data_IF_976088747677
#
_entry.id   IF_976088747677
#
_cell.length_a   1.000
_cell.length_b   1.000
_cell.length_c   1.000
_cell.angle_alpha   90.00
_cell.angle_beta   90.00
_cell.angle_gamma   90.00
#
_symmetry.space_group_name_H-M   'P 1'
#
loop_
_entity.id
_entity.type
_entity.pdbx_description
1 polymer ?
#
# COMPACT_ATOMS: atom_id res chain seq x y z
N UNK A 1 16.53 58.02 -24.49
CA UNK A 1 16.08 56.88 -24.96
C UNK A 1 14.23 57.03 -24.93
N UNK A 2 13.82 56.16 -25.43
CA UNK A 2 12.18 56.66 -25.44
C UNK A 2 11.75 55.21 -25.50
N UNK A 3 11.25 54.60 -24.12
CA UNK A 3 10.10 53.61 -23.95
C UNK A 3 8.41 53.53 -24.98
N UNK A 4 8.68 52.79 -26.11
CA UNK A 4 7.48 52.73 -26.29
C UNK A 4 6.65 51.69 -25.72
N UNK A 5 5.84 51.80 -24.42
CA UNK A 5 4.49 50.61 -24.42
C UNK A 5 3.81 50.27 -25.35
N UNK A 6 4.18 49.21 -25.49
CA UNK A 6 3.29 48.10 -26.53
C UNK A 6 1.89 47.95 -25.63
N UNK A 7 0.97 48.06 -26.03
CA UNK A 7 -0.07 48.23 -25.80
C UNK A 7 -0.76 47.34 -26.75
N UNK A 8 -0.55 45.27 -25.94
CA UNK A 8 -1.08 44.09 -26.99
C UNK A 8 -2.49 44.54 -27.04
N UNK A 9 -3.87 44.70 -27.95
CA UNK A 9 -4.74 44.39 -27.83
C UNK A 9 -5.42 42.94 -27.55
N UNK A 10 -5.95 43.22 -26.58
CA UNK A 10 -7.02 41.80 -26.01
C UNK A 10 -8.46 41.74 -27.43
N UNK A 11 -8.19 41.00 -28.52
CA UNK A 11 -8.79 40.96 -29.65
C UNK A 11 -9.85 39.63 -29.14
N UNK A 12 -10.71 39.91 -28.31
CA UNK A 12 -12.65 39.62 -28.55
C UNK A 12 -13.60 39.68 -27.38
N UNK A 13 -14.17 40.82 -27.48
CA UNK A 13 -15.24 40.77 -26.56
C UNK A 13 -16.33 40.60 -26.90
N UNK A 14 -17.00 39.52 -27.04
CA UNK A 14 -17.89 38.72 -27.99
C UNK A 14 -17.92 37.72 -27.08
N UNK A 15 -19.90 37.77 -26.86
CA UNK A 15 -20.10 36.27 -26.25
C UNK A 15 -20.00 34.99 -26.99
N UNK A 16 -19.83 33.70 -25.97
CA UNK A 16 -19.65 32.44 -26.57
C UNK A 16 -20.89 32.27 -27.72
N UNK A 17 -20.26 31.63 -28.63
CA UNK A 17 -21.37 31.23 -30.01
C UNK A 17 -22.07 29.77 -29.61
N UNK A 18 -23.16 29.58 -30.02
CA UNK A 18 -24.01 28.53 -29.84
C UNK A 18 -22.92 27.30 -30.04
N UNK A 19 -22.65 27.36 -31.68
CA UNK A 19 -21.76 26.51 -32.55
C UNK A 19 -20.50 25.85 -31.36
N UNK A 20 -19.73 26.89 -30.90
CA UNK A 20 -18.33 27.01 -29.99
C UNK A 20 -19.16 26.19 -28.75
N UNK A 21 -20.00 25.90 -27.74
CA UNK A 21 -20.39 25.16 -27.07
C UNK A 21 -20.92 23.76 -27.83
N UNK A 22 -21.33 23.92 -28.96
CA UNK A 22 -21.76 22.43 -29.42
C UNK A 22 -20.37 21.68 -29.88
N UNK A 23 -19.52 22.34 -30.31
CA UNK A 23 -18.82 21.77 -31.38
C UNK A 23 -17.37 21.00 -29.81
N UNK A 24 -17.43 22.00 -28.29
CA UNK A 24 -16.66 21.61 -27.20
C UNK A 24 -17.39 20.00 -26.41
N UNK A 25 -19.04 19.78 -26.41
CA UNK A 25 -19.41 19.39 -25.69
C UNK A 25 -19.03 17.87 -26.70
N UNK A 26 -19.13 17.87 -27.52
CA UNK A 26 -19.23 16.86 -28.48
C UNK A 26 -17.86 16.51 -28.24
N UNK A 27 -16.65 17.22 -29.02
CA UNK A 27 -14.93 16.44 -28.35
C UNK A 27 -15.28 15.87 -27.32
N UNK A 28 -15.47 16.83 -26.14
CA UNK A 28 -15.36 15.96 -25.05
C UNK A 28 -16.13 14.90 -24.66
N UNK A 29 -17.07 14.57 -25.37
CA UNK A 29 -18.02 13.27 -25.22
C UNK A 29 -17.18 12.45 -26.18
N UNK A 30 -16.17 12.51 -27.27
CA UNK A 30 -15.86 11.62 -28.13
C UNK A 30 -14.35 11.57 -27.48
N UNK A 31 -13.67 12.00 -26.80
CA UNK A 31 -12.91 11.87 -25.47
C UNK A 31 -12.75 11.22 -24.29
N UNK A 32 -14.28 11.09 -23.53
CA UNK A 32 -14.79 10.74 -22.41
C UNK A 32 -15.21 9.29 -23.18
N UNK A 33 -15.60 8.69 -24.49
CA UNK A 33 -15.54 7.41 -24.94
C UNK A 33 -14.79 6.44 -24.71
N UNK A 34 -13.37 7.31 -25.36
CA UNK A 34 -12.70 6.41 -25.60
C UNK A 34 -11.30 6.54 -24.25
N UNK A 35 -11.61 7.36 -23.39
CA UNK A 35 -10.49 7.65 -22.17
C UNK A 35 -10.92 6.70 -21.04
N UNK A 36 -12.21 6.41 -20.86
CA UNK A 36 -13.50 5.86 -19.53
C UNK A 36 -13.68 4.28 -19.52
N UNK A 37 -13.02 3.31 -20.88
CA UNK A 37 -12.83 2.10 -20.41
C UNK A 37 -11.43 2.08 -19.60
N UNK A 38 -10.21 2.91 -20.54
CA UNK A 38 -9.18 2.22 -20.18
C UNK A 38 -8.49 2.93 -18.36
N UNK A 39 -9.58 3.90 -18.19
CA UNK A 39 -9.38 4.21 -16.71
C UNK A 39 -10.31 3.32 -15.82
N UNK A 40 -11.24 2.31 -15.88
CA UNK A 40 -11.67 1.53 -15.34
C UNK A 40 -10.78 0.41 -15.08
N UNK A 41 -9.86 0.19 -16.72
CA UNK A 41 -9.24 -1.11 -16.03
C UNK A 41 -8.40 -1.39 -15.63
N UNK A 42 -7.34 0.40 -15.28
CA UNK A 42 -6.42 1.01 -14.71
C UNK A 42 -6.75 0.97 -13.10
N UNK A 43 -7.72 1.27 -12.47
CA UNK A 43 -8.11 1.08 -11.21
C UNK A 43 -7.19 -0.41 -10.31
N UNK A 44 -7.94 -1.40 -11.05
CA UNK A 44 -7.04 -2.49 -10.07
C UNK A 44 -5.82 -2.80 -10.18
N UNK A 45 -5.37 -2.40 -11.11
CA UNK A 45 -3.78 -2.72 -11.69
C UNK A 45 -3.34 -1.25 -10.39
N UNK A 46 -3.70 -0.33 -10.36
CA UNK A 46 -3.24 0.75 -9.46
C UNK A 46 -3.56 0.51 -7.97
N UNK A 47 -4.63 -0.41 -7.53
CA UNK A 47 -4.90 -0.66 -6.29
C UNK A 47 -3.75 -2.05 -5.84
N UNK A 48 -3.89 -2.63 -6.78
CA UNK A 48 -3.03 -3.80 -6.14
C UNK A 48 -1.39 -3.45 -6.31
N UNK A 49 -0.87 -2.14 -7.50
CA UNK A 49 0.52 -2.13 -7.25
C UNK A 49 0.70 -1.26 -5.73
N UNK A 50 -0.50 -0.64 -5.29
CA UNK A 50 -0.44 -0.04 -3.72
C UNK A 50 -0.30 -1.15 -2.80
N UNK A 51 -0.87 -1.91 -2.84
CA UNK A 51 -0.66 -2.82 -1.79
C UNK A 51 -0.03 -3.61 -1.61
N UNK A 52 1.01 -4.02 -3.04
CA UNK A 52 2.05 -4.53 -3.05
C UNK A 52 3.55 -3.90 -2.59
N UNK A 53 3.14 -2.10 -2.92
CA UNK A 53 3.98 -1.13 -2.63
C UNK A 53 4.31 -1.05 -0.72
N UNK A 54 3.07 -1.40 -0.14
CA UNK A 54 3.06 -0.88 1.04
C UNK A 54 3.67 -2.49 1.72
N UNK A 55 3.14 -3.65 1.54
CA UNK A 55 3.27 -4.80 1.28
C UNK A 55 5.19 -5.01 1.54
N UNK A 56 5.78 -4.58 0.46
CA UNK A 56 7.07 -4.46 0.52
C UNK A 56 7.93 -3.04 1.67
N UNK A 57 7.27 -2.13 1.56
CA UNK A 57 7.63 -1.50 2.87
C UNK A 57 7.45 -2.40 4.39
N UNK A 58 6.24 -2.68 4.63
CA UNK A 58 6.33 -3.63 5.92
C UNK A 58 7.84 -4.33 5.70
N UNK A 59 8.27 -5.42 4.95
CA UNK A 59 9.32 -6.30 4.75
C UNK A 59 10.68 -5.54 5.12
N UNK A 60 10.96 -4.16 4.22
CA UNK A 60 12.00 -3.41 4.26
C UNK A 60 11.72 -3.03 6.23
N UNK A 61 11.04 -2.62 6.49
CA UNK A 61 10.62 -2.18 7.71
C UNK A 61 10.89 -3.44 9.27
N UNK A 62 10.56 -4.86 8.56
CA UNK A 62 10.83 -6.10 9.64
C UNK A 62 12.50 -6.47 8.99
N UNK A 63 13.05 -5.84 7.92
CA UNK A 63 14.47 -6.05 7.95
C UNK A 63 15.20 -5.55 8.59
N UNK A 64 15.09 -3.75 9.04
CA UNK A 64 15.37 -3.22 9.73
C UNK A 64 15.10 -3.67 11.63
N UNK A 65 14.09 -3.88 11.49
CA UNK A 65 14.25 -4.12 12.89
C UNK A 65 14.62 -5.55 13.17
N UNK A 66 14.86 -7.03 12.34
CA UNK A 66 15.22 -7.76 12.70
C UNK A 66 17.08 -7.30 13.36
N UNK A 67 17.57 -6.42 12.17
CA UNK A 67 19.28 -6.06 12.15
C UNK A 67 19.02 -4.85 14.23
N UNK A 68 18.28 -4.22 14.40
CA UNK A 68 17.60 -3.87 15.51
C UNK A 68 18.39 -4.83 16.75
N UNK A 69 16.93 -5.91 16.78
CA UNK A 69 17.00 -6.95 17.72
C UNK A 69 18.74 -7.85 17.50
N UNK A 70 18.89 -8.34 16.97
CA UNK A 70 20.09 -8.87 16.54
C UNK A 70 21.28 -7.94 17.31
N UNK A 71 21.05 -6.42 17.31
CA UNK A 71 22.84 -5.88 17.78
C UNK A 71 21.80 -5.18 18.78
N UNK A 72 21.23 -6.22 19.93
CA UNK A 72 20.40 -5.72 20.97
C UNK A 72 20.18 -4.06 21.04
N UNK A 73 19.68 -3.48 20.27
CA UNK A 73 19.13 -2.25 20.22
C UNK A 73 18.45 -1.73 21.31
N UNK A 74 17.91 -0.67 21.61
CA UNK A 74 16.43 -0.53 22.22
C UNK A 74 15.67 -0.11 21.15
N UNK A 75 15.56 -0.07 19.84
CA UNK A 75 14.88 0.28 19.16
C UNK A 75 14.53 -1.07 18.52
N UNK A 76 14.84 -2.38 19.14
CA UNK A 76 14.25 -3.37 19.03
C UNK A 76 12.86 -3.59 19.24
N UNK A 77 12.13 -4.11 18.85
CA UNK A 77 10.40 -4.23 18.48
C UNK A 77 10.69 -5.93 18.39
N UNK A 78 9.81 -6.15 19.75
CA UNK A 78 9.67 -7.50 19.84
C UNK A 78 8.18 -7.70 19.63
N UNK A 79 7.62 -8.69 18.63
CA UNK A 79 6.67 -9.24 18.73
C UNK A 79 6.13 -10.41 19.28
N UNK A 80 5.37 -9.94 20.51
CA UNK A 80 5.59 -12.14 21.20
C UNK A 80 4.17 -12.56 20.80
N UNK A 81 3.18 -12.29 20.24
CA UNK A 81 1.91 -13.00 19.39
C UNK A 81 1.86 -13.44 18.86
N UNK A 82 1.12 -14.56 18.18
CA UNK A 82 0.86 -15.36 16.90
C UNK A 82 -0.03 -15.09 16.32
N UNK A 83 -0.66 -15.80 15.39
CA UNK A 83 -1.31 -15.71 14.49
C UNK A 83 -1.22 -14.11 13.67
N UNK A 84 -2.95 -14.02 13.44
CA UNK A 84 -3.48 -12.74 12.71
C UNK A 84 -2.86 -11.60 13.86
N UNK A 85 -3.12 -11.77 15.38
CA UNK A 85 -2.49 -10.84 16.27
C UNK A 85 -0.58 -10.41 16.24
N UNK A 86 0.03 -11.22 15.46
CA UNK A 86 1.39 -10.76 15.61
C UNK A 86 1.56 -9.97 14.26
N UNK A 87 0.76 -10.13 13.12
CA UNK A 87 0.17 -9.50 12.07
C UNK A 87 -0.33 -7.83 12.28
N UNK A 88 -1.06 -7.66 12.83
CA UNK A 88 -1.98 -6.61 13.47
C UNK A 88 -0.94 -5.63 14.11
N UNK A 89 -0.15 -6.69 15.56
CA UNK A 89 1.19 -5.61 16.18
C UNK A 89 2.30 -5.25 15.23
N UNK A 90 2.53 -6.31 14.60
CA UNK A 90 3.43 -5.33 13.51
C UNK A 90 3.34 -4.40 12.48
N UNK A 91 1.90 -4.35 11.98
CA UNK A 91 1.60 -3.45 11.16
C UNK A 91 1.47 -2.19 12.13
N UNK A 92 0.80 -2.14 13.51
CA UNK A 92 0.72 -0.89 14.10
C UNK A 92 2.06 -0.33 15.12
N UNK A 93 2.96 -0.95 14.91
CA UNK A 93 4.34 -1.23 15.26
C UNK A 93 5.29 -0.17 14.55
N UNK A 94 4.85 -1.01 13.17
CA UNK A 94 6.02 -0.67 12.07
C UNK A 94 5.74 0.36 10.69
N UNK A 95 4.29 0.12 10.83
CA UNK A 95 3.48 1.13 9.76
C UNK A 95 2.29 2.48 10.56
N UNK A 96 2.90 2.81 11.60
CA UNK A 96 1.36 3.14 12.45
C UNK A 96 0.60 4.19 11.06
N UNK A 97 1.35 4.80 10.07
CA UNK A 97 0.79 5.56 9.26
C UNK A 97 -0.37 4.64 8.14
N UNK A 98 -0.24 3.70 8.20
CA UNK A 98 -0.82 2.55 7.30
C UNK A 98 -2.71 3.03 7.57
N UNK A 99 -2.96 3.20 6.54
CA UNK A 99 -4.75 3.38 6.65
C UNK A 99 -5.50 1.95 7.42
N UNK A 100 -6.04 1.73 7.92
CA UNK A 100 -6.87 0.13 8.46
C UNK A 100 -8.06 0.37 8.17
N UNK A 101 -8.29 1.12 7.48
CA UNK A 101 -9.96 1.46 7.19
C UNK A 101 -9.90 1.10 5.40
N UNK A 102 -8.47 0.72 4.89
CA UNK A 102 -8.57 0.55 3.51
C UNK A 102 -7.83 -0.50 3.85
N UNK A 103 -6.91 -0.73 4.65
CA UNK A 103 -5.52 -2.35 4.55
C UNK A 103 -6.46 -3.41 5.35
N UNK A 104 -6.59 -4.22 5.27
CA UNK A 104 -6.72 -5.49 6.44
C UNK A 104 -5.54 -6.47 6.32
N UNK A 105 -5.38 -7.01 7.67
CA UNK A 105 -4.09 -8.13 7.95
C UNK A 105 -4.85 -9.54 8.39
N UNK A 106 -4.25 -10.54 7.68
CA UNK A 106 -5.20 -12.14 7.56
C UNK A 106 -3.41 -12.94 8.05
N UNK A 107 -3.19 -13.59 8.49
CA UNK A 107 -2.26 -14.60 8.68
C UNK A 107 -2.57 -15.44 7.89
N UNK A 108 -1.60 -16.17 7.39
CA UNK A 108 -1.25 -17.72 6.82
C UNK A 108 -1.08 -18.37 7.85
N UNK A 109 -1.50 -19.89 8.04
CA UNK A 109 -1.37 -20.56 8.87
C UNK A 109 0.36 -21.06 8.58
N UNK A 110 1.16 -21.07 9.92
CA UNK A 110 2.05 -21.87 9.86
C UNK A 110 2.38 -23.06 9.12
N UNK A 111 1.33 -24.23 9.12
CA UNK A 111 1.24 -25.52 8.74
C UNK A 111 0.98 -25.36 7.40
N UNK A 112 0.26 -24.23 6.22
CA UNK A 112 0.09 -24.27 5.18
C UNK A 112 1.77 -24.32 4.28
N UNK A 113 1.76 -25.18 3.45
CA UNK A 113 2.76 -25.61 2.53
C UNK A 113 3.21 -24.27 1.64
N UNK A 114 3.62 -23.64 1.64
CA UNK A 114 4.50 -22.40 1.11
C UNK A 114 3.63 -22.48 -0.80
N UNK A 115 3.58 -23.63 -1.42
CA UNK A 115 2.54 -24.04 -2.61
C UNK A 115 0.91 -23.17 -2.74
N UNK A 116 0.81 -23.71 -1.59
CA UNK A 116 -1.02 -23.55 -1.16
C UNK A 116 -1.06 -22.25 -1.07
N UNK A 117 -0.21 -21.24 -0.35
CA UNK A 117 -0.48 -19.90 -0.34
C UNK A 117 -1.17 -18.73 -1.17
N UNK A 118 -0.89 -18.89 -2.67
CA UNK A 118 -1.89 -18.29 -3.51
C UNK A 118 -3.38 -18.62 -3.55
N UNK A 119 -3.78 -20.05 -2.67
CA UNK A 119 -5.29 -20.11 -2.86
C UNK A 119 -5.81 -19.34 -1.42
N UNK A 120 -4.89 -19.03 -0.85
CA UNK A 120 -5.21 -18.26 0.12
C UNK A 120 -5.16 -16.42 0.73
N UNK A 121 -4.90 -16.25 -0.93
CA UNK A 121 -4.80 -14.60 -1.41
C UNK A 121 -5.90 -14.30 -1.97
N UNK A 122 -6.88 -13.42 -1.46
CA UNK A 122 -7.79 -12.66 -2.56
C UNK A 122 -6.88 -11.71 -3.27
N UNK A 123 -8.14 -11.49 -4.23
CA UNK A 123 -7.36 -10.42 -5.54
C UNK A 123 -7.02 -9.55 -5.25
N UNK A 124 -5.44 -8.63 -5.67
CA UNK A 124 -4.46 -7.95 -4.83
C UNK A 124 -4.09 -7.86 -3.80
N UNK A 125 -4.16 -9.08 -2.87
CA UNK A 125 -3.37 -9.29 -1.83
C UNK A 125 -1.55 -9.24 -1.60
N UNK A 126 -0.94 -9.01 -1.15
CA UNK A 126 0.38 -9.11 -0.65
C UNK A 126 0.56 -9.56 0.54
N UNK A 127 1.75 -11.15 0.41
CA UNK A 127 2.16 -11.35 1.03
C UNK A 127 3.58 -10.58 1.86
N UNK A 128 3.40 -10.59 3.30
CA UNK A 128 4.80 -9.91 3.77
C UNK A 128 5.41 -10.85 5.21
N UNK A 129 6.31 -10.70 5.76
CA UNK A 129 6.94 -11.36 6.63
C UNK A 129 7.13 -10.28 7.89
N UNK A 130 6.99 -10.78 9.39
CA UNK A 130 7.54 -10.23 10.37
C UNK A 130 7.99 -11.59 11.49
N UNK A 131 9.26 -10.87 11.82
CA UNK A 131 10.12 -11.97 12.14
C UNK A 131 9.98 -11.28 13.84
N UNK A 132 9.79 -12.40 14.62
CA UNK A 132 9.67 -12.77 15.80
C UNK A 132 10.69 -13.35 17.00
N UNK A 133 11.31 -12.10 17.76
CA UNK A 133 12.54 -12.16 18.47
C UNK A 133 12.42 -13.40 19.72
N UNK A 134 11.38 -13.38 20.18
CA UNK A 134 10.90 -14.08 21.14
C UNK A 134 12.42 -13.59 22.31
N UNK A 135 12.62 -12.36 22.69
CA UNK A 135 13.31 -12.22 23.72
C UNK A 135 12.56 -12.14 25.05
N UNK A 136 11.02 -12.28 25.11
CA UNK A 136 10.23 -12.42 26.27
C UNK A 136 9.22 -13.51 26.23
N UNK A 137 9.28 -14.89 25.45
CA UNK A 137 8.19 -15.72 25.14
C UNK A 137 7.06 -15.58 26.10
N UNK A 138 5.85 -15.57 25.91
CA UNK A 138 4.64 -16.26 26.49
C UNK A 138 4.65 -17.54 27.09
N UNK A 139 4.13 -17.38 28.47
CA UNK A 139 4.21 -18.63 28.94
C UNK A 139 3.74 -20.13 28.19
N UNK A 140 2.68 -19.52 27.30
CA UNK A 140 2.53 -20.87 26.22
C UNK A 140 2.83 -21.03 24.62
N UNK A 141 4.39 -20.35 24.36
CA UNK A 141 5.31 -20.65 23.49
C UNK A 141 6.22 -22.00 24.08
N UNK A 142 5.89 -22.87 23.29
CA UNK A 142 6.90 -24.17 23.29
C UNK A 142 8.29 -23.94 22.67
N UNK A 143 8.73 -22.31 22.37
CA UNK A 143 9.66 -22.30 21.43
C UNK A 143 10.44 -21.28 22.65
N UNK A 144 11.68 -21.30 22.55
CA UNK A 144 12.54 -21.05 23.34
C UNK A 144 13.04 -19.78 23.09
N UNK A 145 13.86 -18.74 23.95
CA UNK A 145 14.85 -17.64 24.04
C UNK A 145 15.36 -17.87 22.53
N UNK A 146 15.29 -16.76 21.47
CA UNK A 146 16.54 -16.74 20.52
C UNK A 146 16.16 -17.75 19.05
N UNK A 147 14.67 -18.13 19.45
CA UNK A 147 14.19 -18.69 17.90
C UNK A 147 13.66 -17.59 17.00
N UNK A 148 14.14 -17.11 16.30
CA UNK A 148 13.54 -16.24 15.09
C UNK A 148 12.84 -16.69 14.57
N UNK A 149 11.24 -16.99 14.71
CA UNK A 149 10.28 -16.94 13.56
C UNK A 149 9.66 -15.93 12.58
N UNK A 150 9.70 -16.51 11.63
CA UNK A 150 8.71 -15.47 10.79
C UNK A 150 7.15 -16.06 10.29
N UNK A 151 6.86 -15.07 11.25
CA UNK A 151 5.16 -15.24 10.54
C UNK A 151 4.62 -14.55 9.10
N UNK A 152 3.81 -15.48 8.43
CA UNK A 152 3.65 -15.13 7.29
C UNK A 152 2.48 -14.01 7.84
N UNK A 153 2.49 -12.98 6.88
CA UNK A 153 1.06 -11.96 6.71
C UNK A 153 1.01 -11.73 5.29
N UNK A 154 -0.52 -11.63 5.25
CA UNK A 154 -1.16 -11.18 4.08
C UNK A 154 -2.12 -9.53 4.30
N UNK A 155 -1.72 -8.92 3.28
CA UNK A 155 -2.37 -7.35 3.73
C UNK A 155 -2.86 -7.41 2.31
N UNK A 156 -4.32 -7.28 2.65
CA UNK A 156 -5.44 -7.55 1.79
C UNK A 156 -6.34 -5.93 1.87
N UNK A 157 -6.39 -5.56 0.66
CA UNK A 157 -7.49 -3.98 0.64
C UNK A 157 -8.84 -4.36 0.78
N UNK A 158 -9.69 -3.92 1.57
CA UNK A 158 -10.72 -3.58 1.47
C UNK A 158 -11.52 -3.15 0.65
#
# INVERSE_FOLDING_TARGET
>A
MSVRNLRVPVLYAGGFTLVEVVAVIVLLGLLAAVALPRFIDLQPEAEEASTRAQAAALISQDTINVAACRSGSSDCVDITTTGTQACDEAIDEFFPHLDRSVFTVSNIDSNTPAEQWASQLDDGAAVFWVTRFLLTPPSDAWLGQGWDVRQPCVLSRN
#
